data_IF_196872390430
#
_entry.id   IF_196872390430
#
_cell.length_a   1.000
_cell.length_b   1.000
_cell.length_c   1.000
_cell.angle_alpha   90.00
_cell.angle_beta   90.00
_cell.angle_gamma   90.00
#
_symmetry.space_group_name_H-M   'P 1'
#
loop_
_entity.id
_entity.type
_entity.pdbx_description
1 polymer ?
#
# COMPACT_ATOMS: atom_id res chain seq x y z
N UNK A 1 0.88 -4.36 18.66
CA UNK A 1 -0.58 -5.49 18.64
C UNK A 1 -1.15 -5.08 17.52
N UNK A 2 -1.58 -6.13 16.37
CA UNK A 2 -2.33 -5.84 15.02
C UNK A 2 -3.63 -5.31 15.55
N UNK A 3 -4.27 -4.37 15.61
CA UNK A 3 -5.31 -4.45 15.48
C UNK A 3 -6.80 -4.38 14.59
N UNK A 4 -7.25 -5.93 14.54
CA UNK A 4 -8.29 -5.98 13.76
C UNK A 4 -9.16 -5.54 13.33
N UNK A 5 -9.00 -4.90 12.19
CA UNK A 5 -9.86 -4.18 11.08
C UNK A 5 -11.56 -4.59 11.03
N UNK A 6 -11.84 -5.49 10.50
CA UNK A 6 -12.46 -6.31 10.06
C UNK A 6 -13.96 -5.97 11.14
N UNK A 7 -13.77 -6.74 12.68
CA UNK A 7 -14.74 -6.62 13.65
C UNK A 7 -14.85 -4.69 14.13
N UNK A 8 -14.23 -4.07 13.66
CA UNK A 8 -14.47 -2.73 13.98
C UNK A 8 -15.43 -2.22 12.73
N UNK A 9 -15.64 -2.53 12.02
CA UNK A 9 -16.24 -2.20 10.35
C UNK A 9 -17.54 -3.49 10.46
N UNK A 10 -17.27 -4.38 10.68
CA UNK A 10 -18.65 -5.00 11.29
C UNK A 10 -19.68 -4.49 12.26
N UNK A 11 -19.08 -3.79 13.54
CA UNK A 11 -19.71 -3.67 14.35
C UNK A 11 -19.60 -1.36 14.00
N UNK A 12 -19.08 -1.15 13.93
CA UNK A 12 -19.58 0.00 12.51
C UNK A 12 -20.94 -0.15 11.86
N UNK A 13 -21.14 -1.17 11.09
CA UNK A 13 -22.32 -1.34 10.23
C UNK A 13 -23.29 -1.58 10.82
N UNK A 14 -23.28 -2.55 11.94
CA UNK A 14 -24.56 -3.03 12.85
C UNK A 14 -25.01 -1.49 13.51
N UNK A 15 -24.74 -0.61 13.07
CA UNK A 15 -25.53 0.62 13.92
C UNK A 15 -26.64 0.62 13.42
N UNK A 16 -27.95 0.74 14.06
CA UNK A 16 -29.39 1.27 13.61
C UNK A 16 -29.71 2.49 12.95
N UNK A 17 -29.13 3.87 12.78
CA UNK A 17 -28.91 4.54 12.01
C UNK A 17 -28.04 4.05 10.77
N UNK A 18 -28.22 4.10 9.75
CA UNK A 18 -27.52 3.92 7.99
C UNK A 18 -26.28 5.22 7.72
N UNK A 19 -26.67 5.99 8.12
CA UNK A 19 -25.90 7.46 7.60
C UNK A 19 -24.79 7.14 9.31
N UNK A 20 -25.27 7.00 10.27
CA UNK A 20 -23.95 6.84 11.71
C UNK A 20 -23.08 5.62 10.85
N UNK A 21 -23.81 4.76 11.27
CA UNK A 21 -23.59 3.06 10.22
C UNK A 21 -22.48 3.94 9.17
N UNK A 22 -22.09 4.11 7.97
CA UNK A 22 -21.23 5.17 6.74
C UNK A 22 -20.19 5.87 7.79
N UNK A 23 -20.42 7.01 8.75
CA UNK A 23 -19.58 7.81 9.00
C UNK A 23 -18.79 6.67 10.23
N UNK A 24 -19.22 6.13 10.97
CA UNK A 24 -18.39 5.22 11.57
C UNK A 24 -17.35 4.58 10.72
N UNK A 25 -18.00 3.38 9.89
CA UNK A 25 -17.09 2.58 8.81
C UNK A 25 -16.23 3.88 8.12
N UNK A 26 -16.05 4.99 7.84
CA UNK A 26 -15.28 5.91 7.21
C UNK A 26 -14.38 6.31 8.36
N UNK A 27 -14.76 6.52 9.81
CA UNK A 27 -13.84 7.07 10.73
C UNK A 27 -12.53 5.47 11.05
N UNK A 28 -13.28 4.14 11.07
CA UNK A 28 -12.47 3.24 11.29
C UNK A 28 -11.07 3.23 9.74
N UNK A 29 -11.89 3.15 8.52
CA UNK A 29 -10.87 3.63 7.70
C UNK A 29 -9.85 4.48 8.01
N UNK A 30 -10.06 5.92 8.17
CA UNK A 30 -9.25 7.28 8.06
C UNK A 30 -8.57 6.85 9.19
N UNK A 31 -8.71 6.51 10.53
CA UNK A 31 -7.76 5.95 12.30
C UNK A 31 -7.32 4.98 11.34
N UNK A 32 -7.25 4.38 10.80
CA UNK A 32 -6.44 2.91 10.44
C UNK A 32 -4.99 3.48 9.38
N UNK A 33 -5.52 4.08 8.57
CA UNK A 33 -4.65 4.59 7.25
C UNK A 33 -3.73 5.58 8.01
N UNK A 34 -4.38 6.51 8.78
CA UNK A 34 -3.49 6.96 9.64
C UNK A 34 -2.21 6.87 10.51
N UNK A 35 -3.09 5.76 11.10
CA UNK A 35 -2.05 4.88 12.56
C UNK A 35 -0.78 3.92 11.86
N UNK A 36 -1.03 3.71 9.92
CA UNK A 36 -0.46 3.11 9.10
C UNK A 36 1.02 4.33 8.89
N UNK A 37 0.26 5.51 8.30
CA UNK A 37 1.04 6.52 7.22
C UNK A 37 0.61 7.94 7.84
N UNK A 38 1.22 8.25 8.93
CA UNK A 38 0.63 9.47 9.46
C UNK A 38 0.81 11.38 8.97
N UNK A 39 2.02 10.95 8.15
CA UNK A 39 2.37 12.05 7.15
C UNK A 39 1.42 12.64 5.97
N UNK A 40 0.04 11.87 6.25
CA UNK A 40 -1.14 11.87 4.91
C UNK A 40 -2.12 12.82 6.07
N UNK A 41 -2.86 13.13 4.71
CA UNK A 41 -4.21 14.21 5.49
C UNK A 41 -4.74 13.59 4.80
N UNK A 42 -6.23 13.41 4.85
CA UNK A 42 -7.21 12.59 4.94
C UNK A 42 -8.51 13.61 4.71
N UNK A 43 -9.35 13.42 3.84
CA UNK A 43 -10.65 14.20 3.76
C UNK A 43 -11.48 13.25 3.57
N UNK A 44 -12.44 13.47 4.20
CA UNK A 44 -14.27 12.94 3.85
C UNK A 44 -14.85 13.27 3.27
N UNK A 45 -15.20 12.34 1.84
CA UNK A 45 -16.51 13.04 1.16
C UNK A 45 -17.88 13.06 1.97
N UNK A 46 -18.94 13.71 1.19
CA UNK A 46 -20.12 13.21 1.46
C UNK A 46 -20.76 12.04 1.10
N UNK A 47 -19.69 11.44 0.02
CA UNK A 47 -20.38 10.31 -0.75
C UNK A 47 -19.85 8.85 0.11
N UNK A 48 -20.63 7.64 -0.30
CA UNK A 48 -20.47 6.60 0.03
C UNK A 48 -20.49 5.33 -0.70
N UNK A 49 -19.88 4.41 -1.21
CA UNK A 49 -20.16 3.31 -1.80
C UNK A 49 -20.38 4.00 -3.64
N UNK A 50 -19.77 4.66 -3.32
CA UNK A 50 -20.33 5.37 -5.24
C UNK A 50 -18.59 5.40 -6.12
N UNK A 51 -18.98 4.72 -7.32
CA UNK A 51 -17.94 4.60 -7.97
C UNK A 51 -17.22 5.76 -8.85
N UNK A 52 -18.06 6.78 -9.08
CA UNK A 52 -17.08 7.92 -9.77
C UNK A 52 -16.53 9.03 -8.59
N UNK A 53 -16.91 8.95 -7.19
CA UNK A 53 -16.59 10.21 -6.26
C UNK A 53 -16.13 9.06 -5.22
N UNK A 54 -14.62 9.27 -4.46
CA UNK A 54 -14.02 8.69 -3.38
C UNK A 54 -15.07 8.87 -2.47
N UNK A 55 -15.01 8.38 -1.49
CA UNK A 55 -15.37 8.51 0.14
C UNK A 55 -14.61 9.26 0.93
N UNK A 56 -12.85 9.00 0.70
CA UNK A 56 -12.34 9.70 1.14
C UNK A 56 -10.59 9.86 -0.03
N UNK A 57 -10.68 11.38 -0.01
CA UNK A 57 -9.04 11.71 -0.57
C UNK A 57 -7.99 11.74 0.45
N UNK A 58 -6.75 10.94 -0.05
CA UNK A 58 -5.95 10.67 1.12
C UNK A 58 -4.69 12.11 0.12
N UNK A 59 -4.14 12.85 1.11
CA UNK A 59 -3.18 13.72 0.27
C UNK A 59 -1.91 13.78 1.17
N UNK A 60 -0.72 13.24 0.53
CA UNK A 60 0.46 13.64 1.18
C UNK A 60 1.79 14.28 0.26
N UNK A 61 2.88 14.60 1.11
CA UNK A 61 4.03 15.49 0.61
C UNK A 61 5.12 14.09 0.26
N UNK A 62 5.45 14.13 -0.99
CA UNK A 62 6.58 13.32 -0.54
C UNK A 62 7.53 14.45 -1.42
N UNK A 63 8.98 15.08 -1.06
CA UNK A 63 9.73 15.76 -1.28
C UNK A 63 9.04 16.90 -1.65
N UNK A 64 8.93 17.68 -3.11
CA UNK A 64 8.78 18.52 -3.49
C UNK A 64 7.30 18.51 -4.28
N UNK A 65 6.90 17.43 -4.63
CA UNK A 65 5.61 16.99 -5.14
C UNK A 65 4.22 16.49 -3.77
N UNK A 66 3.27 16.96 -4.07
CA UNK A 66 2.26 16.67 -3.64
C UNK A 66 1.56 15.30 -4.10
N UNK A 67 1.22 14.37 -3.37
CA UNK A 67 0.45 13.66 -3.97
C UNK A 67 -0.81 13.38 -3.65
N UNK A 68 -1.51 12.31 -4.65
CA UNK A 68 -3.07 11.82 -3.81
C UNK A 68 -3.16 10.39 -4.28
N UNK A 69 -4.61 10.25 -3.49
CA UNK A 69 -5.06 8.38 -3.61
C UNK A 69 -6.02 8.73 -3.14
N UNK A 70 -6.98 9.02 -4.27
CA UNK A 70 -8.79 8.33 -4.01
C UNK A 70 -8.87 7.04 -3.58
N UNK A 71 -9.84 6.95 -2.00
CA UNK A 71 -10.08 6.12 -1.75
C UNK A 71 -11.74 5.81 -1.80
N UNK A 72 -12.18 4.55 -1.77
CA UNK A 72 -13.43 4.00 -2.38
C UNK A 72 -13.84 2.82 -1.23
N UNK A 73 -14.99 3.21 -0.78
CA UNK A 73 -15.42 2.16 0.22
C UNK A 73 -16.29 1.41 -0.82
N UNK A 74 -16.67 0.18 -0.64
CA UNK A 74 -17.66 -0.72 -1.37
C UNK A 74 -17.87 -1.75 -0.25
N UNK A 75 -19.56 -1.60 -0.47
CA UNK A 75 -20.34 -2.61 0.33
C UNK A 75 -20.17 -4.56 0.09
N UNK A 76 -20.00 -4.21 -1.49
CA UNK A 76 -19.69 -5.67 -2.24
C UNK A 76 -18.03 -5.62 -2.06
N UNK A 77 -18.12 -7.12 -2.10
CA UNK A 77 -16.78 -7.88 -1.96
C UNK A 77 -16.71 -8.85 -2.93
N UNK A 78 -17.54 -8.70 -4.37
CA UNK A 78 -17.87 -9.26 -5.05
C UNK A 78 -16.57 -8.81 -6.47
N UNK A 79 -15.83 -10.05 -6.74
CA UNK A 79 -15.23 -9.45 -8.05
C UNK A 79 -15.10 -9.13 -8.35
N UNK A 80 -16.54 -9.31 -9.58
CA UNK A 80 -16.57 -8.99 -10.63
C UNK A 80 -17.23 -7.40 -10.58
N UNK A 81 -17.89 -7.72 -10.14
CA UNK A 81 -18.52 -5.65 -9.54
C UNK A 81 -17.21 -4.84 -9.31
N UNK A 82 -16.63 -5.55 -8.51
CA UNK A 82 -15.39 -4.76 -8.20
C UNK A 82 -14.16 -4.33 -9.24
N UNK A 83 -14.35 -5.46 -10.47
CA UNK A 83 -13.13 -5.33 -11.10
C UNK A 83 -13.98 -4.58 -12.52
N UNK A 84 -14.98 -4.41 -12.39
CA UNK A 84 -16.02 -3.21 -13.49
C UNK A 84 -16.26 -1.98 -12.93
N UNK A 85 -15.92 -1.57 -11.57
CA UNK A 85 -15.70 -0.45 -10.78
C UNK A 85 -14.16 -0.14 -11.01
N UNK A 86 -13.13 -0.27 -11.18
CA UNK A 86 -11.95 -0.65 -10.99
C UNK A 86 -11.50 -0.18 -12.68
N UNK A 87 -12.07 -0.71 -13.76
CA UNK A 87 -12.34 -0.15 -15.01
C UNK A 87 -12.45 1.31 -15.53
N UNK A 88 -13.19 1.69 -14.35
CA UNK A 88 -13.43 2.89 -14.92
C UNK A 88 -12.96 3.95 -13.65
N UNK A 89 -11.95 3.91 -12.88
CA UNK A 89 -10.92 4.23 -12.55
C UNK A 89 -9.82 5.20 -13.68
N UNK A 90 -9.35 6.33 -13.35
CA UNK A 90 -7.67 6.49 -14.13
C UNK A 90 -6.75 6.57 -13.55
N UNK A 91 -5.75 5.71 -13.76
CA UNK A 91 -4.57 5.15 -14.00
C UNK A 91 -3.91 5.70 -12.64
N UNK A 92 -4.14 7.26 -13.19
CA UNK A 92 -3.09 8.22 -12.59
C UNK A 92 -3.81 8.40 -11.29
N UNK A 93 -4.99 8.64 -10.81
CA UNK A 93 -5.30 8.27 -9.74
C UNK A 93 -5.38 7.31 -8.63
N UNK A 94 -4.60 6.53 -8.60
CA UNK A 94 -3.91 5.13 -7.73
C UNK A 94 -4.97 4.80 -7.18
N UNK A 95 -6.01 4.34 -7.59
CA UNK A 95 -7.14 4.10 -6.77
C UNK A 95 -7.30 2.97 -5.50
N UNK A 96 -7.42 3.39 -4.41
CA UNK A 96 -7.78 2.27 -2.78
C UNK A 96 -8.97 2.19 -2.82
N UNK A 97 -9.09 0.76 -3.42
CA UNK A 97 -10.33 0.25 -3.04
C UNK A 97 -10.58 -0.91 -2.03
N UNK A 98 -11.78 -0.62 -0.92
CA UNK A 98 -11.80 -1.52 0.42
C UNK A 98 -12.91 -1.69 0.33
N UNK A 99 -13.14 -2.76 -0.16
CA UNK A 99 -14.49 -3.90 -0.02
C UNK A 99 -14.73 -4.15 1.75
N UNK A 100 -16.14 -3.49 1.72
CA UNK A 100 -16.05 -3.85 3.36
C UNK A 100 -16.40 -5.24 4.15
N UNK A 101 -16.45 -6.42 2.88
CA UNK A 101 -16.44 -7.53 3.33
C UNK A 101 -15.02 -8.38 2.71
N UNK A 102 -14.65 -9.88 3.19
CA UNK A 102 -13.50 -10.57 2.69
C UNK A 102 -13.43 -10.28 1.29
N UNK A 103 -12.80 -10.47 0.63
CA UNK A 103 -12.42 -11.19 -1.18
C UNK A 103 -12.93 -12.78 -1.21
N UNK A 104 -13.99 -12.85 -1.69
CA UNK A 104 -13.65 -14.49 -2.59
C UNK A 104 -12.90 -14.87 -3.41
N UNK A 105 -12.36 -16.15 -3.22
CA UNK A 105 -11.31 -17.00 -4.06
C UNK A 105 -12.01 -17.53 -5.32
N UNK A 106 -11.69 -17.48 -6.72
CA UNK A 106 -11.66 -17.79 -7.42
C UNK A 106 -10.89 -17.12 -9.66
N UNK A 107 -11.92 -17.81 -10.19
CA UNK A 107 -11.42 -17.00 -11.52
C UNK A 107 -12.04 -15.40 -11.62
N UNK A 108 -13.13 -15.21 -10.90
CA UNK A 108 -13.15 -13.56 -11.23
C UNK A 108 -12.04 -13.10 -10.26
N UNK A 109 -11.93 -13.33 -9.02
CA UNK A 109 -10.73 -12.75 -8.14
C UNK A 109 -9.09 -12.59 -9.43
N UNK A 110 -9.07 -13.35 -10.21
CA UNK A 110 -7.89 -13.25 -11.12
C UNK A 110 -8.22 -12.23 -12.01
N UNK A 111 -9.43 -12.12 -12.14
CA UNK A 111 -9.82 -11.14 -13.62
C UNK A 111 -10.01 -9.60 -12.76
N UNK A 112 -10.14 -9.49 -11.32
CA UNK A 112 -10.13 -8.45 -10.52
C UNK A 112 -8.73 -8.14 -10.45
N UNK A 113 -7.71 -9.00 -9.72
CA UNK A 113 -6.03 -8.98 -9.83
C UNK A 113 -5.44 -8.42 -11.31
N UNK A 114 -5.67 -8.97 -12.11
CA UNK A 114 -5.55 -8.36 -13.47
C UNK A 114 -5.75 -6.81 -14.15
N UNK A 115 -7.15 -6.33 -13.93
CA UNK A 115 -7.62 -5.21 -13.90
C UNK A 115 -7.18 -4.30 -13.14
N UNK A 116 -6.90 -4.20 -11.52
CA UNK A 116 -6.44 -3.61 -10.42
C UNK A 116 -4.64 -4.03 -10.95
N UNK A 117 -3.86 -4.53 -11.57
CA UNK A 117 -2.88 -4.64 -11.49
C UNK A 117 -2.47 -3.28 -12.75
N UNK A 118 -3.03 -3.56 -13.66
CA UNK A 118 -3.14 -2.45 -15.05
C UNK A 118 -3.99 -1.22 -14.27
N UNK A 119 -4.75 -0.80 -13.97
CA UNK A 119 -5.29 0.30 -13.26
C UNK A 119 -4.69 0.78 -12.15
N UNK A 120 -3.42 0.23 -11.99
CA UNK A 120 -2.59 1.09 -10.66
C UNK A 120 -3.53 1.24 -9.34
N UNK A 121 -4.53 0.07 -9.46
CA UNK A 121 -5.27 0.43 -7.99
C UNK A 121 -4.88 -0.84 -7.33
N UNK A 122 -5.21 -0.15 -5.69
CA UNK A 122 -5.31 -1.54 -4.81
C UNK A 122 -6.21 -1.82 -4.38
N UNK A 123 -6.74 -2.96 -4.38
CA UNK A 123 -8.10 -3.74 -3.37
C UNK A 123 -7.29 -4.16 -2.53
N UNK A 124 -7.67 -3.31 -1.14
CA UNK A 124 -7.57 -3.49 0.07
C UNK A 124 -8.38 -4.45 1.45
N UNK A 125 -8.53 -5.31 1.30
CA UNK A 125 -9.32 -5.82 2.06
C UNK A 125 -9.33 -5.79 3.79
N UNK A 126 -10.54 -5.94 4.45
CA UNK A 126 -10.78 -5.16 5.94
C UNK A 126 -9.43 -6.40 6.46
N UNK A 127 -9.14 -7.23 6.71
CA UNK A 127 -7.88 -8.18 6.67
C UNK A 127 -6.67 -7.64 6.78
N UNK A 128 -6.16 -7.37 5.12
CA UNK A 128 -5.01 -7.03 4.70
C UNK A 128 -4.86 -5.38 5.36
N UNK A 129 -5.74 -4.88 5.55
CA UNK A 129 -5.68 -3.72 6.43
C UNK A 129 -5.42 -3.61 7.46
N UNK A 130 -5.90 -4.61 8.42
CA UNK A 130 -5.56 -5.25 9.27
C UNK A 130 -3.93 -5.62 9.55
N UNK A 131 -3.94 -5.96 8.44
CA UNK A 131 -2.21 -6.55 8.86
C UNK A 131 -1.18 -5.72 8.55
N UNK A 132 -1.26 -4.35 8.17
CA UNK A 132 -0.38 -3.44 7.91
C UNK A 132 0.07 -3.19 9.50
N UNK A 133 1.28 -2.66 10.07
CA UNK A 133 2.05 -2.69 10.84
C UNK A 133 1.14 -1.15 11.47
N UNK A 134 1.56 -0.74 12.57
CA UNK A 134 1.13 0.80 13.03
C UNK A 134 2.46 1.37 12.89
N UNK A 135 2.63 2.80 12.30
CA UNK A 135 3.57 3.78 11.95
C UNK A 135 3.99 3.70 14.04
N UNK A 136 5.39 3.33 13.85
CA UNK A 136 6.98 3.81 14.75
C UNK A 136 7.59 4.69 14.45
N UNK A 137 8.19 5.40 15.42
CA UNK A 137 9.01 6.79 15.51
C UNK A 137 10.10 6.23 14.97
N UNK A 138 10.40 4.64 15.16
CA UNK A 138 11.12 3.69 14.61
C UNK A 138 11.47 3.03 12.88
N UNK A 139 12.27 3.84 12.29
CA UNK A 139 12.15 3.87 10.89
C UNK A 139 12.97 2.54 10.78
N UNK A 140 11.98 1.25 10.11
CA UNK A 140 12.21 -0.28 9.84
C UNK A 140 11.92 -0.28 8.74
N UNK A 141 12.28 -1.40 7.90
CA UNK A 141 12.56 -1.84 6.39
C UNK A 141 10.71 -2.21 6.48
N UNK A 142 10.36 -3.08 7.43
CA UNK A 142 8.71 -2.90 7.66
C UNK A 142 7.36 -1.98 7.44
N UNK A 143 8.57 -0.43 8.23
CA UNK A 143 7.64 0.67 8.01
C UNK A 143 7.43 0.88 6.90
N UNK A 144 8.42 1.11 5.94
CA UNK A 144 8.74 1.39 4.50
C UNK A 144 8.23 0.63 3.94
N UNK A 145 7.84 -0.76 4.22
CA UNK A 145 7.20 -1.48 3.13
C UNK A 145 5.50 -1.16 3.12
N UNK A 146 5.17 -0.73 4.97
CA UNK A 146 3.83 -0.44 4.85
C UNK A 146 3.37 0.80 3.92
N UNK A 147 4.11 1.71 4.21
CA UNK A 147 4.21 3.02 3.65
C UNK A 147 4.32 3.08 2.08
N UNK A 148 4.71 1.97 1.90
CA UNK A 148 5.03 1.76 0.06
C UNK A 148 3.56 0.73 -0.71
N UNK A 149 2.64 0.22 0.56
CA UNK A 149 1.54 -0.21 0.43
C UNK A 149 0.23 0.92 0.06
N UNK A 150 0.12 1.66 1.31
CA UNK A 150 -0.83 3.07 1.51
C UNK A 150 -0.31 3.89 0.49
N UNK A 151 0.79 4.52 0.00
CA UNK A 151 1.14 5.26 -0.98
C UNK A 151 0.95 4.60 -2.36
N UNK A 152 0.74 3.64 -2.75
CA UNK A 152 1.02 3.17 -3.69
C UNK A 152 0.79 1.49 -4.35
N UNK A 153 0.68 0.80 -3.02
CA UNK A 153 0.08 -0.43 -3.77
C UNK A 153 -0.85 -0.77 -4.72
N UNK A 154 -0.51 -1.54 -5.26
CA UNK A 154 -1.62 -2.01 -6.68
C UNK A 154 -1.85 -3.79 -6.39
N UNK A 155 -2.92 -4.14 -7.03
CA UNK A 155 -2.99 -5.47 -7.18
C UNK A 155 -4.41 -5.88 -5.73
N UNK A 156 -4.45 -7.14 -5.49
CA UNK A 156 -5.41 -7.13 -4.27
C UNK A 156 -4.42 -7.45 -3.06
N UNK A 157 -4.50 -6.99 -2.24
CA UNK A 157 -4.11 -7.46 -1.02
C UNK A 157 -4.59 -7.70 0.28
N UNK A 158 -5.22 -8.89 0.88
CA UNK A 158 -5.33 -9.83 1.95
C UNK A 158 -4.27 -9.77 2.90
N UNK A 159 -4.50 -10.19 4.12
CA UNK A 159 -3.95 -10.40 5.10
C UNK A 159 -2.39 -11.21 5.13
N UNK A 160 -2.25 -12.16 4.19
CA UNK A 160 -1.71 -13.11 3.54
C UNK A 160 -0.51 -12.25 2.59
N UNK A 161 -1.39 -11.82 2.00
CA UNK A 161 -0.60 -10.95 0.70
C UNK A 161 0.41 -9.45 1.34
N UNK A 162 -0.49 -8.88 2.68
CA UNK A 162 0.35 -8.07 2.88
C UNK A 162 1.81 -8.55 3.92
N UNK A 163 1.04 -9.66 4.93
CA UNK A 163 2.34 -10.11 5.64
C UNK A 163 3.49 -10.20 4.78
N UNK A 164 3.32 -11.10 3.79
CA UNK A 164 4.32 -11.90 2.39
C UNK A 164 5.00 -10.57 2.26
N UNK A 165 4.64 -9.57 1.30
CA UNK A 165 5.32 -8.11 1.03
C UNK A 165 6.05 -7.84 1.97
N UNK A 166 5.36 -7.75 3.37
CA UNK A 166 6.15 -6.79 4.37
C UNK A 166 7.41 -7.45 4.81
N UNK A 167 7.28 -9.22 4.48
CA UNK A 167 8.12 -9.75 4.74
C UNK A 167 9.49 -10.32 4.43
N UNK A 168 9.34 -10.18 2.89
CA UNK A 168 9.64 -9.88 1.63
C UNK A 168 10.62 -8.81 1.37
N UNK A 169 9.65 -8.01 1.58
CA UNK A 169 10.81 -6.36 1.32
C UNK A 169 11.91 -5.88 2.58
N UNK A 170 11.02 -6.13 3.81
CA UNK A 170 11.99 -6.17 5.33
C UNK A 170 13.22 -7.31 5.02
N UNK A 171 13.53 -8.22 4.40
CA UNK A 171 14.61 -9.31 3.76
C UNK A 171 15.42 -8.55 3.07
N UNK A 172 14.62 -8.18 1.89
CA UNK A 172 15.48 -7.53 0.70
C UNK A 172 16.16 -6.65 1.19
N UNK A 173 15.97 -5.48 1.92
CA UNK A 173 16.47 -4.42 2.39
C UNK A 173 17.53 -5.00 3.34
N UNK A 174 17.64 -5.60 4.10
CA UNK A 174 18.55 -6.25 5.34
C UNK A 174 19.78 -6.90 3.93
N UNK A 175 19.01 -7.68 3.23
CA UNK A 175 20.28 -8.73 2.31
C UNK A 175 20.89 -7.58 1.62
N UNK A 176 20.38 -6.28 0.90
CA UNK A 176 20.44 -5.38 0.05
C UNK A 176 22.13 -4.67 1.02
N UNK A 177 21.43 -4.36 2.10
CA UNK A 177 22.93 -3.53 3.37
C UNK A 177 23.99 -4.79 3.16
N UNK A 178 23.63 -6.23 3.35
CA UNK A 178 24.63 -7.49 3.55
C UNK A 178 25.17 -7.47 1.90
N UNK A 179 24.90 -7.28 0.87
CA UNK A 179 25.28 -7.16 -0.83
C UNK A 179 24.98 -8.72 -0.99
N UNK A 180 23.89 -9.33 -0.72
CA UNK A 180 23.51 -10.65 -0.96
C UNK A 180 22.72 -10.60 -2.29
N UNK A 181 22.93 -11.13 -3.21
CA UNK A 181 22.12 -10.65 -4.49
C UNK A 181 20.36 -11.25 -4.36
N UNK A 182 20.40 -12.56 -4.28
CA UNK A 182 19.36 -13.24 -4.89
C UNK A 182 18.32 -12.61 -3.80
N UNK A 183 18.21 -12.77 -2.32
CA UNK A 183 16.91 -12.28 -1.82
C UNK A 183 16.45 -11.06 -1.86
N UNK A 184 17.80 -10.00 -2.17
CA UNK A 184 17.48 -8.38 -2.81
C UNK A 184 16.64 -8.36 -4.29
N UNK A 185 17.28 -9.11 -5.11
CA UNK A 185 16.55 -9.90 -6.18
C UNK A 185 14.73 -10.03 -6.50
N UNK A 186 14.50 -10.49 -4.96
CA UNK A 186 13.32 -11.14 -5.04
C UNK A 186 12.44 -9.68 -4.48
N UNK A 187 12.83 -9.18 -3.54
CA UNK A 187 12.29 -8.20 -2.88
C UNK A 187 11.68 -6.91 -3.88
N UNK A 188 12.78 -6.84 -4.69
CA UNK A 188 12.46 -5.39 -5.88
C UNK A 188 12.00 -6.15 -6.90
N UNK A 189 11.32 -7.50 -7.17
CA UNK A 189 10.36 -8.34 -8.10
C UNK A 189 9.37 -7.82 -7.48
N UNK A 190 8.83 -8.35 -6.07
CA UNK A 190 8.05 -8.04 -4.72
C UNK A 190 7.07 -6.03 -5.53
N UNK A 191 8.19 -5.77 -4.82
CA UNK A 191 8.14 -4.41 -4.63
C UNK A 191 7.24 -4.04 -6.29
N UNK A 192 8.03 -4.12 -7.32
CA UNK A 192 7.76 -3.89 -8.56
C UNK A 192 6.51 -4.68 -8.62
N UNK A 193 6.14 -5.48 -8.64
CA UNK A 193 4.83 -6.40 -8.72
C UNK A 193 3.42 -5.54 -7.97
N UNK A 194 3.87 -5.55 -6.75
CA UNK A 194 2.68 -4.83 -6.03
C UNK A 194 2.65 -3.40 -5.22
N UNK A 195 3.27 -2.68 -6.09
CA UNK A 195 3.73 -1.11 -6.52
C UNK A 195 3.50 -0.37 -7.76
N UNK A 196 3.01 0.97 -7.37
CA UNK A 196 3.00 1.52 -8.69
C UNK A 196 4.71 2.20 -9.33
N UNK A 197 4.86 2.76 -10.48
CA UNK A 197 6.38 2.33 -10.64
C UNK A 197 7.03 3.22 -10.06
N UNK A 198 6.35 4.76 -9.25
CA UNK A 198 6.85 5.74 -8.76
C UNK A 198 7.23 5.55 -7.49
N UNK A 199 6.56 4.50 -6.68
CA UNK A 199 6.86 3.82 -5.91
C UNK A 199 8.05 2.30 -5.87
N UNK A 200 7.85 1.83 -6.33
CA UNK A 200 8.79 0.93 -7.17
C UNK A 200 10.35 1.66 -7.10
N UNK A 201 10.43 2.58 -7.74
CA UNK A 201 11.76 3.50 -8.25
C UNK A 201 12.82 3.70 -6.88
N UNK A 202 11.74 4.52 -6.09
CA UNK A 202 12.11 4.99 -4.98
C UNK A 202 12.67 3.70 -3.98
N UNK A 203 11.94 2.89 -3.89
CA UNK A 203 12.34 1.32 -2.94
C UNK A 203 13.97 1.13 -3.62
N UNK A 204 13.64 0.56 -5.29
CA UNK A 204 14.53 0.34 -5.81
C UNK A 204 15.48 0.80 -5.31
N UNK A 205 15.99 2.54 -5.41
CA UNK A 205 17.05 3.66 -5.34
C UNK A 205 17.73 3.22 -3.63
N UNK A 206 16.51 3.12 -3.16
CA UNK A 206 17.00 2.98 -1.10
C UNK A 206 17.93 1.78 -1.43
N UNK A 207 17.22 0.46 -1.65
CA UNK A 207 18.06 -1.22 -2.04
C UNK A 207 19.28 -0.62 -2.46
N UNK A 208 19.61 0.20 -3.88
CA UNK A 208 20.91 0.24 -4.17
C UNK A 208 21.96 1.01 -3.72
N UNK A 209 21.18 2.13 -2.68
CA UNK A 209 21.57 2.42 -1.61
C UNK A 209 22.39 1.62 -0.80
N UNK A 210 21.39 1.10 -0.08
CA UNK A 210 22.22 -0.26 1.20
C UNK A 210 23.05 -1.25 0.38
N UNK A 211 23.13 -1.41 -1.01
CA UNK A 211 23.73 -2.36 -1.34
C UNK A 211 25.05 -1.23 -1.86
N UNK A 212 25.05 -0.30 -2.30
CA UNK A 212 26.06 0.39 -2.42
C UNK A 212 27.32 0.67 -0.98
N UNK A 213 26.48 1.26 0.12
CA UNK A 213 26.99 0.68 1.54
C UNK A 213 27.32 -0.18 2.22
N UNK A 214 27.28 -1.52 1.63
CA UNK A 214 27.88 -2.90 2.01
C UNK A 214 29.30 -3.13 0.98
N UNK A 215 29.57 -2.15 0.38
CA UNK A 215 30.63 -2.07 -0.20
C UNK A 215 30.89 -2.45 -1.83
N UNK A 216 29.86 -3.26 -2.05
CA UNK A 216 29.44 -3.88 -3.45
C UNK A 216 29.27 -2.82 -4.40
N UNK A 217 29.61 -2.81 -6.04
CA UNK A 217 29.47 -2.21 -6.90
C UNK A 217 27.73 -1.97 -7.52
N UNK A 218 27.81 -0.52 -7.40
CA UNK A 218 26.10 -0.72 -8.75
C UNK A 218 26.10 -1.32 -9.76
N UNK A 219 27.17 -2.00 -10.58
CA UNK A 219 27.28 -2.65 -11.97
C UNK A 219 26.74 -4.23 -11.29
N UNK A 220 26.71 -4.60 -9.95
CA UNK A 220 26.82 -6.22 -9.05
C UNK A 220 24.51 -6.18 -8.62
N UNK A 221 24.57 -4.93 -9.20
CA UNK A 221 23.12 -4.82 -8.22
C UNK A 221 21.95 -5.78 -9.02
N UNK A 222 21.26 -6.41 -8.22
CA UNK A 222 20.68 -7.59 -9.31
C UNK A 222 19.28 -7.08 -9.90
N UNK A 223 19.61 -5.78 -10.41
CA UNK A 223 17.97 -5.04 -10.82
C UNK A 223 19.02 -3.72 -11.70
N UNK A 224 17.67 -3.30 -12.55
CA UNK A 224 18.32 -2.03 -13.34
C UNK A 224 18.69 -0.64 -12.23
N UNK A 225 19.79 -0.33 -11.88
CA UNK A 225 20.21 0.76 -11.52
C UNK A 225 19.23 1.97 -11.53
N UNK A 226 18.78 2.08 -10.77
CA UNK A 226 17.14 2.99 -10.57
C UNK A 226 18.37 4.36 -11.50
N UNK A 227 17.48 5.54 -12.38
CA UNK A 227 17.92 6.83 -12.23
C UNK A 227 17.36 7.72 -11.48
N UNK A 228 17.85 8.27 -11.01
CA UNK A 228 17.65 9.31 -9.83
C UNK A 228 16.20 9.21 -9.53
N UNK A 229 15.90 8.98 -8.01
CA UNK A 229 14.60 9.04 -7.57
C UNK A 229 15.12 9.68 -6.32
N UNK A 230 14.12 10.72 -5.81
CA UNK A 230 13.93 11.60 -4.62
C UNK A 230 13.58 10.34 -3.49
N UNK A 231 14.30 10.02 -2.19
CA UNK A 231 14.20 9.41 -2.02
C UNK A 231 13.53 10.47 -0.41
N UNK A 232 12.41 9.39 -0.21
CA UNK A 232 11.84 10.27 0.76
C UNK A 232 12.42 10.16 2.28
N UNK A 233 11.46 11.16 3.18
CA UNK A 233 12.49 11.12 4.67
C UNK A 233 12.47 9.39 5.54
N UNK A 234 11.63 8.77 5.52
CA UNK A 234 11.66 7.80 6.29
C UNK A 234 13.19 6.94 5.15
N UNK A 235 13.36 7.16 3.76
CA UNK A 235 14.27 6.18 3.04
C UNK A 235 15.53 6.53 3.47
N UNK A 236 15.47 8.37 3.63
CA UNK A 236 16.87 8.85 4.39
C UNK A 236 17.19 8.69 5.53
N UNK A 237 16.42 8.95 6.20
CA UNK A 237 16.66 8.12 7.72
C UNK A 237 17.00 6.47 8.14
N UNK A 238 16.39 5.73 7.19
CA UNK A 238 17.12 4.54 6.97
C UNK A 238 18.58 4.50 6.37
N UNK A 239 19.09 4.94 5.68
CA UNK A 239 20.26 4.97 4.98
C UNK A 239 21.49 5.80 6.08
N UNK A 240 20.82 6.60 6.51
CA UNK A 240 21.57 7.23 7.62
C UNK A 240 21.45 6.72 9.40
N UNK A 241 21.01 5.94 9.46
CA UNK A 241 21.11 5.07 10.94
C UNK A 241 21.84 3.73 10.35
N UNK A 242 22.42 3.35 8.93
CA UNK A 242 23.37 2.22 8.66
C UNK A 242 24.60 2.67 9.03
N UNK A 243 25.27 2.14 9.73
CA UNK A 243 27.19 1.99 10.50
C UNK A 243 27.87 1.62 8.64
#
# INVERSE_FOLDING_TARGET
MVTPVAPEIDSALDHPDPRQAVERVKDVIQRRLLDVYPTARIVRTDFFDHTYVPDLLMTWSSGTRKSERRVYLRASSDPELLASDVQLFEREQQPLVVPLARLGSGPARDQLETVAEEHHALVLDPSGLGALPVHTPTRTPTALASDAIVEGGRGIMGERQVERFLYMVGTGVEAAREGQADPTRLALSEVSRHTVPDVSRRMSTLMAAMWQGSGRSLSEFPANVPHQASLDETSLSLLLSSP
#
